data_IF_748215529319
#
_entry.id   IF_748215529319
#
_cell.length_a   1.000
_cell.length_b   1.000
_cell.length_c   1.000
_cell.angle_alpha   90.00
_cell.angle_beta   90.00
_cell.angle_gamma   90.00
#
_symmetry.space_group_name_H-M   'P 1'
#
loop_
_entity.id
_entity.type
_entity.pdbx_description
1 polymer ?
#
# COMPACT_ATOMS: atom_id res chain seq x y z
N UNK A 1 19.57 10.79 6.53
CA UNK A 1 19.84 9.90 5.41
C UNK A 1 19.56 8.43 5.89
N UNK A 2 19.52 8.08 6.43
CA UNK A 2 18.60 6.09 6.70
C UNK A 2 17.73 6.48 6.37
N UNK A 3 16.68 7.09 6.82
CA UNK A 3 15.08 7.40 6.56
C UNK A 3 15.20 7.50 4.32
N UNK A 4 15.72 7.74 3.97
CA UNK A 4 15.80 8.54 2.32
C UNK A 4 16.03 7.49 1.95
N UNK A 5 17.21 6.34 2.15
CA UNK A 5 18.14 5.49 2.21
C UNK A 5 17.01 3.68 2.19
N UNK A 6 15.81 3.94 3.20
CA UNK A 6 14.92 2.77 3.88
C UNK A 6 13.87 3.18 2.74
N UNK A 7 13.45 4.32 2.64
CA UNK A 7 12.61 4.87 1.41
C UNK A 7 12.72 4.31 -0.01
N UNK A 8 14.11 4.78 -0.37
CA UNK A 8 13.99 4.09 -1.64
C UNK A 8 14.52 2.95 -2.03
N UNK A 9 15.03 1.82 -0.72
CA UNK A 9 14.51 0.10 -0.87
C UNK A 9 13.30 0.04 -0.86
N UNK A 10 12.64 0.72 -0.20
CA UNK A 10 10.78 0.23 -0.51
C UNK A 10 10.42 0.37 -1.48
N UNK A 11 10.40 1.38 -1.87
CA UNK A 11 10.07 1.94 -3.24
C UNK A 11 10.97 1.08 -4.54
N UNK A 12 11.79 0.62 -4.76
CA UNK A 12 12.37 -0.47 -5.25
C UNK A 12 12.30 -1.38 -5.70
N UNK A 13 11.68 -2.15 -4.19
CA UNK A 13 11.15 -3.35 -3.68
C UNK A 13 9.76 -3.51 -4.18
N UNK A 14 8.64 -2.50 -4.17
CA UNK A 14 7.54 -1.97 -4.90
C UNK A 14 7.78 -2.11 -6.11
N UNK A 15 8.58 -1.63 -6.64
CA UNK A 15 8.86 -1.27 -8.20
C UNK A 15 9.05 -2.53 -8.84
N UNK A 16 9.98 -3.81 -8.06
CA UNK A 16 10.39 -5.20 -8.54
C UNK A 16 8.97 -5.67 -8.24
N UNK A 17 8.10 -5.89 -7.10
CA UNK A 17 7.20 -6.91 -7.05
C UNK A 17 5.85 -6.47 -8.12
N UNK A 18 5.91 -4.97 -8.32
CA UNK A 18 4.48 -4.25 -9.21
C UNK A 18 5.02 -3.64 -10.17
N UNK A 19 6.04 -3.29 -10.58
CA UNK A 19 6.58 -2.83 -11.71
C UNK A 19 5.70 -1.76 -12.80
N UNK A 20 4.62 -2.15 -12.56
CA UNK A 20 3.94 -1.31 -13.73
C UNK A 20 2.71 -0.02 -12.73
N UNK A 21 2.92 -0.66 -11.43
CA UNK A 21 1.72 0.49 -10.62
C UNK A 21 2.31 1.69 -10.44
N UNK A 22 3.70 1.67 -10.32
CA UNK A 22 4.37 3.31 -10.17
C UNK A 22 4.89 3.32 -10.94
N UNK A 23 5.26 2.98 -12.34
CA UNK A 23 6.18 3.34 -13.43
C UNK A 23 4.81 4.36 -14.42
N UNK A 24 5.11 5.77 -14.20
CA UNK A 24 5.02 6.63 -14.85
C UNK A 24 5.06 6.61 -16.38
N UNK A 25 4.16 6.79 -16.95
CA UNK A 25 4.72 7.03 -18.54
C UNK A 25 6.04 7.63 -18.75
N UNK A 26 6.22 8.68 -18.54
CA UNK A 26 6.71 10.20 -18.25
C UNK A 26 8.26 10.18 -17.37
N UNK A 27 8.66 9.02 -16.92
CA UNK A 27 9.88 8.78 -15.31
C UNK A 27 9.54 9.79 -14.68
N UNK A 28 8.48 11.00 -14.64
CA UNK A 28 8.40 11.26 -13.63
C UNK A 28 7.59 10.52 -11.93
N UNK A 29 8.50 10.76 -10.62
CA UNK A 29 8.04 10.16 -9.86
C UNK A 29 6.92 10.00 -9.14
N UNK A 30 6.36 9.18 -8.21
CA UNK A 30 5.72 8.95 -7.13
C UNK A 30 5.16 10.69 -6.69
N UNK A 31 5.01 11.52 -7.30
CA UNK A 31 4.17 12.83 -6.95
C UNK A 31 2.85 12.35 -7.77
N UNK A 32 2.28 11.84 -8.92
CA UNK A 32 1.09 11.53 -9.13
C UNK A 32 0.75 10.47 -7.92
N UNK A 33 1.09 9.55 -7.68
CA UNK A 33 0.41 8.88 -6.75
C UNK A 33 -0.44 9.38 -5.51
N UNK A 34 0.10 10.72 -5.42
CA UNK A 34 -0.59 11.55 -4.41
C UNK A 34 -1.67 11.93 -4.50
N UNK A 35 -2.18 12.03 -6.44
CA UNK A 35 -3.29 12.49 -6.65
C UNK A 35 -4.33 11.27 -7.05
N UNK A 36 -5.49 11.41 -6.39
CA UNK A 36 -6.57 10.43 -6.06
C UNK A 36 -7.29 9.89 -7.26
N UNK A 37 -6.92 10.69 -8.15
CA UNK A 37 -7.48 11.20 -9.99
C UNK A 37 -6.95 9.67 -10.85
N UNK A 38 -5.54 9.48 -10.04
CA UNK A 38 -5.11 8.61 -10.85
C UNK A 38 -4.88 7.11 -10.95
N UNK A 39 -5.48 7.00 -9.56
CA UNK A 39 -5.83 5.96 -8.70
C UNK A 39 -7.02 5.12 -9.41
N UNK A 40 -7.00 3.69 -9.52
CA UNK A 40 -8.21 3.28 -9.82
C UNK A 40 -9.25 2.94 -8.59
N UNK A 41 -10.43 2.93 -9.23
CA UNK A 41 -11.19 3.17 -7.90
C UNK A 41 -11.37 1.67 -6.79
N UNK A 42 -11.86 2.03 -5.60
CA UNK A 42 -12.01 0.29 -4.88
C UNK A 42 -13.18 -0.52 -5.77
N UNK A 43 -12.66 -1.65 -5.29
CA UNK A 43 -13.35 -2.89 -5.87
C UNK A 43 -14.72 -2.60 -5.25
N UNK A 44 -16.05 -3.14 -5.64
CA UNK A 44 -17.34 -3.28 -5.21
C UNK A 44 -17.15 -4.38 -4.02
N UNK A 45 -17.80 -4.66 -3.27
CA UNK A 45 -17.85 -5.64 -2.73
C UNK A 45 -17.74 -6.78 -3.12
N UNK A 46 -18.30 -6.87 -4.09
CA UNK A 46 -19.14 -8.28 -5.27
C UNK A 46 -18.09 -8.72 -6.01
N UNK A 47 -16.94 -7.27 -6.32
CA UNK A 47 -15.94 -7.92 -7.44
C UNK A 47 -14.61 -7.93 -6.45
N UNK A 48 -14.62 -7.58 -5.21
CA UNK A 48 -13.90 -8.23 -4.02
C UNK A 48 -13.84 -9.24 -3.94
N UNK A 49 -14.69 -10.18 -3.30
CA UNK A 49 -15.27 -11.44 -2.96
C UNK A 49 -14.75 -12.23 -4.12
N UNK A 50 -14.80 -12.17 -5.27
CA UNK A 50 -14.69 -12.72 -6.42
C UNK A 50 -13.37 -12.57 -6.77
N UNK A 51 -12.41 -11.51 -6.79
CA UNK A 51 -11.00 -11.64 -6.49
C UNK A 51 -10.63 -12.26 -5.39
N UNK A 52 -10.78 -12.08 -4.21
CA UNK A 52 -10.47 -12.63 -3.12
C UNK A 52 -10.34 -14.15 -3.49
N UNK A 53 -11.52 -14.84 -3.96
CA UNK A 53 -11.80 -16.14 -4.24
C UNK A 53 -10.31 -17.01 -4.77
N UNK A 54 -10.13 -16.05 -5.66
CA UNK A 54 -8.51 -16.48 -6.88
C UNK A 54 -7.52 -16.59 -6.05
N UNK A 55 -7.36 -15.74 -4.54
CA UNK A 55 -5.81 -15.94 -3.83
C UNK A 55 -5.52 -18.01 -3.81
N UNK A 56 -4.47 -18.09 -3.78
CA UNK A 56 -4.61 -19.37 -3.74
C UNK A 56 -4.65 -20.33 -4.81
N UNK A 57 -4.91 -19.69 -6.04
CA UNK A 57 -5.61 -20.14 -7.79
C UNK A 57 -4.11 -19.93 -8.23
N UNK A 58 -4.20 -20.70 -9.67
CA UNK A 58 -3.35 -20.01 -10.77
C UNK A 58 -3.29 -18.61 -10.63
N UNK A 59 -4.06 -18.17 -10.35
CA UNK A 59 -4.40 -16.65 -10.76
C UNK A 59 -3.86 -15.80 -9.67
N UNK A 60 -3.61 -16.23 -8.22
CA UNK A 60 -3.29 -15.74 -7.49
C UNK A 60 -1.95 -14.23 -7.55
N UNK A 61 -1.36 -14.45 -8.48
CA UNK A 61 -0.54 -13.35 -8.85
C UNK A 61 -1.06 -12.02 -8.96
N UNK A 62 -1.79 -11.98 -10.00
CA UNK A 62 -2.96 -11.30 -10.83
C UNK A 62 -3.78 -10.36 -9.48
N UNK A 63 -4.64 -11.43 -9.16
CA UNK A 63 -5.81 -11.38 -7.75
C UNK A 63 -5.12 -10.28 -6.55
N UNK A 64 -3.03 -10.67 -6.19
CA UNK A 64 -3.21 -9.57 -5.21
C UNK A 64 -2.70 -8.41 -5.78
N UNK A 65 -2.10 -8.38 -6.87
CA UNK A 65 -1.41 -7.25 -7.77
C UNK A 65 -2.86 -6.58 -8.00
N UNK A 66 -4.24 -6.87 -8.34
CA UNK A 66 -5.58 -6.34 -8.42
C UNK A 66 -6.01 -5.45 -7.05
N UNK A 67 -5.75 -6.19 -6.00
CA UNK A 67 -5.78 -5.85 -5.14
C UNK A 67 -5.32 -4.70 -4.54
N UNK A 68 -3.98 -5.12 -4.45
CA UNK A 68 -3.13 -3.96 -4.11
C UNK A 68 -3.32 -2.56 -4.83
N UNK A 69 -3.45 -2.50 -6.20
CA UNK A 69 -4.03 -1.15 -6.94
C UNK A 69 -4.94 -0.94 -6.43
N UNK A 70 -6.40 -1.43 -6.42
CA UNK A 70 -7.29 -1.19 -6.12
C UNK A 70 -7.63 -0.40 -4.58
N UNK A 71 -6.81 -0.38 -3.67
CA UNK A 71 -6.71 0.03 -2.30
C UNK A 71 -5.60 0.66 -1.98
N UNK A 72 -4.96 1.36 -3.15
CA UNK A 72 -3.63 2.05 -2.86
C UNK A 72 -4.19 3.52 -2.47
N UNK A 73 -5.59 3.92 -3.20
CA UNK A 73 -6.27 5.26 -2.89
C UNK A 73 -6.52 5.22 -0.99
N UNK A 74 -6.84 4.20 -0.76
CA UNK A 74 -6.68 3.45 0.94
C UNK A 74 -5.77 4.24 1.71
N UNK A 75 -4.26 3.56 1.06
CA UNK A 75 -2.87 3.76 1.66
C UNK A 75 -2.60 5.46 1.34
N UNK A 76 -3.28 6.00 0.46
CA UNK A 76 -2.98 7.47 0.83
C UNK A 76 -3.91 8.50 1.57
N UNK A 77 -4.64 7.75 1.64
CA UNK A 77 -5.85 8.70 2.86
C UNK A 77 -5.39 8.22 4.13
N UNK A 78 -4.69 7.01 4.29
CA UNK A 78 -3.99 7.15 5.54
C UNK A 78 -2.81 7.80 6.11
N UNK A 79 -1.83 7.70 5.04
CA UNK A 79 -0.97 8.02 5.05
C UNK A 79 -0.93 9.89 4.99
N UNK A 80 -1.97 10.19 3.96
CA UNK A 80 -2.28 12.22 4.51
C UNK A 80 -2.34 12.58 5.79
N UNK A 81 -2.66 11.19 7.07
CA UNK A 81 -3.01 11.50 8.20
C UNK A 81 -2.18 11.82 9.48
N UNK A 82 -1.14 11.58 8.50
CA UNK A 82 0.22 11.66 9.05
C UNK A 82 1.70 12.29 8.45
N UNK A 83 0.75 13.15 7.88
CA UNK A 83 2.02 14.46 7.08
C UNK A 83 2.34 14.82 7.98
N UNK A 84 1.84 15.50 9.69
CA UNK A 84 2.41 16.36 10.94
C UNK A 84 3.49 15.53 11.47
N UNK A 85 4.00 14.58 10.70
CA UNK A 85 4.72 13.81 11.40
C UNK A 85 6.33 14.22 10.82
N UNK A 86 6.24 14.97 9.63
CA UNK A 86 8.03 15.65 9.60
C UNK A 86 8.47 14.59 8.66
N UNK A 87 7.63 13.25 8.04
CA UNK A 87 8.22 12.96 7.24
C UNK A 87 6.87 12.90 5.57
N UNK A 88 7.87 12.91 4.87
CA UNK A 88 7.25 13.24 3.26
C UNK A 88 5.81 12.39 2.91
N UNK A 89 4.77 12.99 2.31
CA UNK A 89 3.75 12.05 2.56
C UNK A 89 3.88 10.90 1.17
N UNK A 90 4.79 10.79 0.53
CA UNK A 90 5.71 10.04 -0.86
C UNK A 90 6.72 8.82 0.12
N UNK A 91 7.02 9.06 0.93
CA UNK A 91 7.44 8.13 2.08
C UNK A 91 6.50 6.94 2.65
N UNK A 92 5.40 8.04 3.22
CA UNK A 92 4.68 7.51 4.24
C UNK A 92 3.90 6.86 3.43
N UNK A 93 3.77 6.72 2.21
CA UNK A 93 2.71 5.95 0.80
C UNK A 93 3.68 4.77 0.44
N UNK A 94 4.48 4.80 0.38
CA UNK A 94 5.45 3.93 0.40
C UNK A 94 5.68 2.87 0.96
N UNK A 95 5.68 3.15 2.78
CA UNK A 95 5.59 2.79 4.22
C UNK A 95 4.16 1.50 4.42
N UNK A 96 3.48 2.55 4.08
CA UNK A 96 2.07 1.78 4.12
C UNK A 96 1.42 1.00 2.86
N UNK A 97 1.66 0.80 1.69
CA UNK A 97 1.94 0.28 0.83
C UNK A 97 2.45 -1.18 1.47
N UNK A 98 3.55 -0.82 2.10
CA UNK A 98 4.24 -2.35 2.60
C UNK A 98 2.89 -3.10 3.17
N UNK A 99 2.30 -2.16 4.54
CA UNK A 99 1.40 -2.74 5.26
C UNK A 99 -0.11 -2.98 4.62
N UNK A 100 -0.42 -2.58 3.57
CA UNK A 100 -1.56 -3.09 2.27
C UNK A 100 -1.11 -4.53 1.95
N UNK A 101 -0.08 -4.57 1.53
CA UNK A 101 0.62 -5.86 0.64
C UNK A 101 0.77 -6.77 1.93
N UNK A 102 1.28 -6.53 3.31
CA UNK A 102 1.34 -7.50 4.53
C UNK A 102 -0.18 -8.25 4.89
N UNK A 103 -0.83 -6.96 4.53
CA UNK A 103 -2.98 -7.32 5.06
C UNK A 103 -3.29 -7.99 4.28
N UNK A 104 -2.97 -8.08 2.50
CA UNK A 104 -3.63 -9.28 1.48
C UNK A 104 -2.92 -10.38 1.53
N UNK A 105 -1.54 -10.55 2.05
CA UNK A 105 -0.83 -11.93 2.31
C UNK A 105 -1.21 -12.45 3.41
N UNK A 106 -2.22 -12.13 4.42
CA UNK A 106 -2.76 -12.26 6.22
C UNK A 106 -3.87 -12.25 6.03
N UNK A 107 -4.58 -11.94 5.14
CA UNK A 107 -6.10 -11.41 5.28
C UNK A 107 -7.10 -13.02 5.10
N UNK A 108 -7.73 -13.50 5.96
CA UNK A 108 -8.74 -14.59 5.43
C UNK A 108 -9.69 -14.06 5.30
N UNK A 109 -10.45 -14.71 4.17
CA UNK A 109 -11.70 -14.25 3.56
C UNK A 109 -12.59 -15.15 4.71
N UNK A 110 -12.62 -15.90 5.33
CA UNK A 110 -13.09 -16.83 6.04
C UNK A 110 -13.69 -15.88 7.53
N UNK A 111 -12.70 -14.94 8.05
CA UNK A 111 -13.49 -14.18 9.08
C UNK A 111 -14.00 -13.15 8.89
N UNK A 112 -15.25 -13.33 10.02
CA UNK A 112 -16.09 -11.46 9.39
C UNK A 112 -15.46 -10.07 9.67
N UNK A 113 -14.73 -9.89 9.00
CA UNK A 113 -14.13 -8.53 9.18
C UNK A 113 -13.72 -8.67 7.42
N UNK A 114 -13.95 -7.25 6.82
CA UNK A 114 -13.99 -6.08 5.90
C UNK A 114 -12.25 -5.99 5.66
N UNK A 115 -11.97 -6.36 4.29
CA UNK A 115 -10.45 -6.19 3.80
C UNK A 115 -10.03 -5.07 4.34
N UNK A 116 -10.87 -3.53 3.72
CA UNK A 116 -10.31 -2.72 3.94
C UNK A 116 -10.50 -2.06 5.54
N UNK A 117 -10.93 -2.51 6.34
CA UNK A 117 -10.92 -2.17 7.45
C UNK A 117 -9.52 -2.94 8.38
N UNK A 118 -9.07 -4.30 7.79
CA UNK A 118 -7.91 -5.19 8.32
C UNK A 118 -6.57 -4.25 7.98
N UNK A 119 -6.92 -4.09 6.25
CA UNK A 119 -5.45 -3.45 5.41
C UNK A 119 -5.47 -2.26 6.31
N UNK A 120 -6.55 -1.35 6.63
CA UNK A 120 -6.48 0.46 7.75
C UNK A 120 -5.85 -0.45 8.41
N UNK A 121 -5.65 -1.11 9.34
CA UNK A 121 -5.03 -1.21 10.93
C UNK A 121 -2.94 -1.43 10.28
N UNK A 122 -2.84 -2.75 9.21
CA UNK A 122 -1.89 -3.25 8.72
C UNK A 122 -1.35 -1.63 8.59
N UNK A 123 -1.56 -0.89 7.26
CA UNK A 123 -1.17 0.46 7.08
C UNK A 123 -0.87 1.08 8.07
N UNK A 124 -2.00 1.41 8.78
CA UNK A 124 -1.48 2.43 10.26
C UNK A 124 -0.17 1.83 11.24
N UNK A 125 -0.10 0.40 11.42
CA UNK A 125 0.59 -0.04 11.74
C UNK A 125 2.22 0.11 11.49
N UNK A 126 2.12 -0.18 10.04
CA UNK A 126 3.47 0.38 8.86
C UNK A 126 4.10 1.24 9.59
N UNK A 127 2.95 2.19 9.35
CA UNK A 127 3.37 3.65 9.62
C UNK A 127 3.96 3.58 10.87
N UNK A 128 3.17 3.53 11.71
CA UNK A 128 3.97 3.61 13.07
C UNK A 128 4.65 3.16 13.72
N UNK A 129 5.06 1.86 13.19
CA UNK A 129 6.02 1.28 13.35
C UNK A 129 7.55 1.81 12.97
N UNK A 130 7.29 2.19 11.52
CA UNK A 130 8.50 2.88 11.04
C UNK A 130 8.54 4.74 12.05
N UNK A 131 7.60 4.96 12.36
CA UNK A 131 7.64 6.74 12.98
C UNK A 131 8.39 6.18 14.11
N UNK A 132 8.26 5.17 15.23
CA UNK A 132 8.53 4.39 16.35
C UNK A 132 10.30 4.27 16.24
N UNK A 133 10.58 3.52 14.81
CA UNK A 133 12.10 3.63 14.78
C UNK A 133 12.46 4.70 14.43
N UNK A 134 12.23 5.93 13.97
CA UNK A 134 12.39 6.96 13.68
C UNK A 134 12.90 7.71 14.95
N UNK A 135 11.95 7.55 15.74
CA UNK A 135 12.19 8.67 17.35
C UNK A 135 13.59 7.70 18.15
N UNK A 136 13.64 6.04 18.11
CA UNK A 136 14.65 5.37 18.54
C UNK A 136 15.99 5.85 18.21
N UNK A 137 15.98 6.53 17.33
CA UNK A 137 17.69 6.96 16.38
C UNK A 137 17.93 8.34 16.75
N UNK A 138 16.81 9.12 17.26
CA UNK A 138 17.06 10.52 17.68
C UNK A 138 18.29 10.66 19.00
#
# INVERSE_FOLDING_TARGET
MLKISVANRFQLRIASEFGGIFRSKNGTDIHYIGGAEILPAPFSAEEEKEILAKLGSSHDKEARSSLIEHNLRLVVYIAKKFENTGIGVEDLISIGTIGLIKAINTFNPLKNIKLATYASRCIENEILMFLQIGRAHV
#
